data_IF_989319303907
#
_entry.id   IF_989319303907
#
_cell.length_a   1.000
_cell.length_b   1.000
_cell.length_c   1.000
_cell.angle_alpha   90.00
_cell.angle_beta   90.00
_cell.angle_gamma   90.00
#
_symmetry.space_group_name_H-M   'P 1'
#
loop_
_entity.id
_entity.type
_entity.pdbx_description
1 polymer ?
#
# COMPACT_ATOMS: atom_id res chain seq x y z
N UNK A 1 7.39 33.84 8.73
CA UNK A 1 6.82 33.12 9.11
C UNK A 1 5.61 32.78 10.07
N UNK A 2 5.68 33.82 11.26
CA UNK A 2 5.07 33.99 12.44
C UNK A 2 4.09 34.94 11.51
N UNK A 3 3.79 35.69 10.88
CA UNK A 3 2.72 36.44 10.13
C UNK A 3 1.58 35.31 9.38
N UNK A 4 2.18 34.46 8.82
CA UNK A 4 1.44 34.11 8.08
C UNK A 4 0.65 32.21 8.95
N UNK A 5 0.95 31.86 9.81
CA UNK A 5 0.20 31.42 10.78
C UNK A 5 -0.60 31.99 11.60
N UNK A 6 0.09 33.65 12.35
CA UNK A 6 -0.65 34.44 12.82
C UNK A 6 -2.47 34.63 11.91
N UNK A 7 -2.07 34.97 10.37
CA UNK A 7 -3.20 35.75 9.91
C UNK A 7 -3.91 34.51 9.02
N UNK A 8 -3.44 33.12 8.49
CA UNK A 8 -3.82 32.50 7.91
C UNK A 8 -3.86 30.68 8.41
N UNK A 9 -3.55 30.67 10.04
CA UNK A 9 -3.55 29.39 10.74
C UNK A 9 -4.36 29.54 11.53
N UNK A 10 -5.52 28.66 11.47
CA UNK A 10 -6.55 28.47 12.15
C UNK A 10 -7.22 27.20 11.98
N UNK A 11 -6.09 26.06 12.35
CA UNK A 11 -7.49 24.65 12.88
C UNK A 11 -6.33 24.39 13.47
N UNK A 12 -6.31 23.43 14.56
CA UNK A 12 -6.25 22.24 15.76
C UNK A 12 -4.88 22.13 14.90
N UNK A 13 -3.50 23.10 15.87
CA UNK A 13 -2.52 21.95 15.66
C UNK A 13 -2.44 20.44 16.02
N UNK A 14 -2.71 19.40 15.40
CA UNK A 14 -2.40 17.86 15.35
C UNK A 14 -1.18 17.72 15.89
N UNK A 15 -0.85 17.13 17.00
CA UNK A 15 0.31 16.71 17.28
C UNK A 15 0.50 14.79 17.20
N UNK A 16 1.45 14.43 17.14
CA UNK A 16 2.15 13.43 17.79
C UNK A 16 3.85 13.33 18.22
N UNK A 17 4.39 13.00 19.48
CA UNK A 17 5.17 13.64 19.80
C UNK A 17 5.88 15.03 19.55
N UNK A 18 6.92 15.30 18.84
CA UNK A 18 7.55 16.25 18.60
C UNK A 18 7.02 16.84 16.74
N UNK A 19 6.42 16.13 16.34
CA UNK A 19 5.80 16.17 14.82
C UNK A 19 4.26 16.90 14.76
N UNK A 20 4.06 18.03 14.35
CA UNK A 20 2.69 19.43 14.34
C UNK A 20 2.13 19.50 12.91
N UNK A 21 1.42 18.98 12.78
CA UNK A 21 0.29 19.64 11.59
C UNK A 21 -0.66 20.44 11.32
N UNK A 22 -0.20 21.44 10.48
CA UNK A 22 -1.29 22.89 10.76
C UNK A 22 -2.04 22.61 9.46
N UNK A 23 -3.07 23.07 9.19
CA UNK A 23 -4.32 22.64 8.17
C UNK A 23 -4.40 24.61 7.91
N UNK A 24 -4.46 24.35 7.12
CA UNK A 24 -4.97 26.26 6.11
C UNK A 24 -5.67 25.98 5.10
N UNK A 25 -6.36 27.30 4.89
CA UNK A 25 -7.57 27.31 3.76
C UNK A 25 -7.19 28.82 3.27
N UNK A 26 -8.29 29.43 2.38
CA UNK A 26 -7.75 30.48 1.60
C UNK A 26 -8.89 31.48 2.31
N UNK A 27 -9.75 31.05 2.70
CA UNK A 27 -10.37 32.05 3.84
C UNK A 27 -11.08 31.90 4.89
N UNK A 28 -10.65 32.42 6.20
CA UNK A 28 -11.35 32.64 7.05
C UNK A 28 -12.82 31.79 7.25
N UNK A 29 -13.66 32.70 6.73
CA UNK A 29 -15.40 32.03 6.23
C UNK A 29 -15.14 30.04 6.38
N UNK A 30 -14.39 30.04 5.12
CA UNK A 30 -14.35 28.76 4.82
C UNK A 30 -13.96 27.84 6.00
N UNK A 31 -12.66 28.80 6.65
CA UNK A 31 -11.87 27.56 7.65
C UNK A 31 -13.10 27.98 8.62
N UNK A 32 -13.66 28.43 9.47
CA UNK A 32 -14.62 28.39 10.29
C UNK A 32 -15.85 27.23 10.06
N UNK A 33 -16.35 27.30 8.51
CA UNK A 33 -16.95 25.98 8.17
C UNK A 33 -16.84 24.79 8.42
N UNK A 34 -15.52 24.67 8.43
CA UNK A 34 -14.60 23.21 8.45
C UNK A 34 -13.98 23.18 9.31
N UNK A 35 -13.87 23.84 10.53
CA UNK A 35 -13.93 23.86 12.26
C UNK A 35 -14.86 23.32 12.76
N UNK A 36 -16.02 23.68 12.40
CA UNK A 36 -17.84 23.85 12.58
C UNK A 36 -17.86 22.10 12.07
N UNK A 37 -17.14 21.34 10.96
CA UNK A 37 -17.61 20.38 10.64
C UNK A 37 -16.95 19.24 11.65
N UNK A 38 -15.76 19.27 11.67
CA UNK A 38 -14.65 18.41 12.19
C UNK A 38 -15.22 18.39 13.52
N UNK A 39 -16.03 19.33 14.30
CA UNK A 39 -15.96 19.11 15.49
C UNK A 39 -15.04 19.84 16.42
N UNK A 40 -14.23 20.67 15.86
CA UNK A 40 -13.24 21.33 16.27
C UNK A 40 -13.36 22.29 17.81
N UNK A 41 -13.10 22.15 18.67
CA UNK A 41 -13.67 22.90 19.59
C UNK A 41 -13.06 24.31 19.27
N UNK A 42 -13.30 25.39 19.93
CA UNK A 42 -12.83 26.70 19.80
C UNK A 42 -11.54 26.78 20.24
N UNK A 43 -10.22 27.15 19.88
CA UNK A 43 -9.71 27.66 20.08
C UNK A 43 -8.55 27.06 21.30
N UNK A 44 -7.28 26.22 21.03
CA UNK A 44 -6.52 25.87 22.32
C UNK A 44 -7.41 24.09 22.29
N UNK A 45 -5.93 23.07 22.04
CA UNK A 45 -5.69 22.07 22.64
C UNK A 45 -5.03 22.11 24.28
N UNK A 46 -5.88 22.38 24.78
CA UNK A 46 -5.16 22.09 26.40
C UNK A 46 -3.36 21.42 26.38
N UNK A 47 -2.64 22.34 27.18
CA UNK A 47 -1.53 21.03 26.91
C UNK A 47 -1.67 19.96 28.29
N UNK A 48 -2.00 18.60 27.64
CA UNK A 48 -2.26 17.91 28.43
C UNK A 48 -1.49 16.80 28.32
N UNK A 49 -0.41 15.99 29.32
CA UNK A 49 0.61 15.34 29.56
C UNK A 49 0.38 13.98 28.43
N UNK A 50 -0.56 13.73 27.50
CA UNK A 50 -0.27 13.22 26.19
C UNK A 50 0.45 13.26 25.16
N UNK A 51 1.07 12.67 24.79
CA UNK A 51 2.14 12.03 23.89
C UNK A 51 1.29 12.58 22.17
N UNK A 52 -0.08 12.89 22.17
CA UNK A 52 -0.89 12.66 21.03
C UNK A 52 -1.83 13.41 21.02
N UNK A 53 -2.78 14.44 20.36
CA UNK A 53 -3.91 14.64 20.56
C UNK A 53 -4.76 14.60 19.15
N UNK A 54 -4.00 13.31 18.16
CA UNK A 54 -4.68 12.72 17.00
C UNK A 54 -5.11 11.11 17.00
N UNK A 55 -4.32 10.67 17.54
CA UNK A 55 -4.35 9.20 17.64
C UNK A 55 -5.38 8.82 18.49
N UNK A 56 -5.97 8.15 17.83
CA UNK A 56 -7.15 6.81 18.53
C UNK A 56 -6.99 5.65 18.27
N UNK A 57 -7.70 5.00 19.43
CA UNK A 57 -8.11 3.45 19.42
C UNK A 57 -9.06 2.88 17.96
N UNK A 58 -8.21 2.29 16.96
CA UNK A 58 -9.11 1.64 15.93
C UNK A 58 -7.97 2.53 14.40
N UNK A 59 -7.85 4.02 15.05
CA UNK A 59 -6.67 4.13 13.56
C UNK A 59 -5.73 3.14 13.31
N UNK A 60 -5.25 3.12 11.66
CA UNK A 60 -4.43 2.40 11.37
C UNK A 60 -2.84 2.84 11.96
N UNK A 61 -2.41 2.10 11.61
CA UNK A 61 -1.16 1.87 12.61
C UNK A 61 -0.17 3.13 11.96
N UNK A 62 0.28 4.11 12.63
CA UNK A 62 1.45 4.93 11.96
C UNK A 62 2.87 4.89 12.79
N UNK A 63 3.97 5.60 11.88
CA UNK A 63 5.14 5.50 12.65
C UNK A 63 6.29 6.95 12.13
N UNK A 64 5.91 7.52 11.76
CA UNK A 64 6.55 8.67 11.21
C UNK A 64 5.37 10.09 10.32
N UNK A 65 6.36 10.83 9.98
CA UNK A 65 5.53 11.69 9.31
C UNK A 65 4.55 11.66 8.19
N UNK A 66 4.55 10.69 7.32
CA UNK A 66 4.04 10.20 6.42
C UNK A 66 2.79 9.25 6.59
N UNK A 67 3.23 8.44 7.19
CA UNK A 67 1.89 7.24 8.21
C UNK A 67 0.93 8.71 8.85
N UNK A 68 1.40 9.64 9.53
CA UNK A 68 0.79 10.27 9.96
C UNK A 68 -0.26 11.34 9.54
N UNK A 69 0.32 12.06 8.41
CA UNK A 69 -0.01 12.87 7.80
C UNK A 69 -1.40 12.02 6.75
N UNK A 70 -1.08 10.56 6.31
CA UNK A 70 -2.10 9.90 5.39
C UNK A 70 -2.85 9.69 6.29
N UNK A 71 -3.11 9.55 7.70
CA UNK A 71 -3.98 9.12 8.49
C UNK A 71 -4.93 10.54 8.97
N UNK A 72 -4.11 11.50 8.93
CA UNK A 72 -4.91 12.92 9.33
C UNK A 72 -5.54 13.46 7.87
N UNK A 73 -5.26 12.85 6.73
CA UNK A 73 -5.91 13.14 5.78
C UNK A 73 -7.65 12.73 5.36
N UNK A 74 -7.12 11.05 5.97
CA UNK A 74 -8.54 9.59 5.98
C UNK A 74 -9.19 10.90 7.03
N UNK A 75 -8.89 10.86 8.63
CA UNK A 75 -9.69 11.71 9.38
C UNK A 75 -10.73 13.00 8.82
N UNK A 76 -9.85 13.66 8.12
CA UNK A 76 -10.50 15.00 7.52
C UNK A 76 -11.57 14.53 6.35
N UNK A 77 -10.85 13.93 5.52
CA UNK A 77 -12.19 13.10 4.69
C UNK A 77 -13.19 12.64 5.46
N UNK A 78 -12.98 11.63 6.24
CA UNK A 78 -14.35 10.67 7.12
C UNK A 78 -15.59 11.79 7.42
N UNK A 79 -14.64 12.82 7.59
CA UNK A 79 -15.68 14.22 8.48
C UNK A 79 -16.27 15.12 7.33
N UNK A 80 -15.36 15.66 6.12
CA UNK A 80 -15.81 16.47 4.97
C UNK A 80 -15.87 15.56 3.68
N UNK A 81 -17.16 15.65 3.54
CA UNK A 81 -17.90 14.92 2.54
C UNK A 81 -17.77 15.43 0.91
N UNK A 82 -17.68 16.54 0.90
CA UNK A 82 -17.65 17.39 -0.06
C UNK A 82 -16.54 17.61 -0.51
N UNK A 83 -15.79 16.85 -1.80
CA UNK A 83 -14.85 16.76 -2.59
C UNK A 83 -13.67 18.20 -2.63
N UNK A 84 -14.62 18.91 -3.37
CA UNK A 84 -14.79 20.67 -3.96
C UNK A 84 -14.01 21.33 -2.56
N UNK A 85 -14.60 21.14 -1.17
CA UNK A 85 -13.55 21.77 -0.39
C UNK A 85 -12.64 21.16 0.53
N UNK A 86 -11.94 19.75 0.30
CA UNK A 86 -10.91 19.00 1.02
C UNK A 86 -9.79 20.11 -0.27
N UNK A 87 -10.22 20.32 -1.45
CA UNK A 87 -9.10 20.69 -2.41
C UNK A 87 -8.59 22.05 -2.42
N UNK A 88 -9.39 22.66 -1.72
CA UNK A 88 -8.89 24.31 -1.05
C UNK A 88 -7.69 24.19 0.05
N UNK A 89 -7.57 23.02 0.87
CA UNK A 89 -7.10 23.41 1.91
C UNK A 89 -5.06 23.12 1.80
N UNK A 90 -4.78 23.20 2.65
CA UNK A 90 -3.02 22.99 2.70
C UNK A 90 -2.85 22.46 4.03
N UNK A 91 -1.62 21.22 3.95
CA UNK A 91 -1.30 20.98 5.29
C UNK A 91 0.10 21.40 5.61
N UNK A 92 0.50 22.36 6.37
CA UNK A 92 2.34 22.22 6.94
C UNK A 92 2.14 21.52 7.71
N UNK A 93 3.75 20.54 7.52
CA UNK A 93 3.90 19.58 8.82
C UNK A 93 5.12 19.79 8.94
N UNK A 94 5.66 19.81 10.17
CA UNK A 94 7.39 20.19 10.62
C UNK A 94 7.56 19.85 12.23
N UNK A 95 8.70 19.31 12.58
CA UNK A 95 9.16 18.68 13.65
C UNK A 95 9.68 19.89 14.80
N UNK A 96 9.14 20.05 15.60
CA UNK A 96 9.47 21.07 16.69
C UNK A 96 10.63 20.96 17.54
N UNK A 97 12.01 21.30 18.00
CA UNK A 97 12.81 21.29 18.82
C UNK A 97 13.09 21.54 19.61
N UNK A 98 13.87 21.40 20.84
CA UNK A 98 14.23 22.55 21.83
C UNK A 98 15.12 23.56 20.95
N UNK A 99 15.21 23.76 19.61
CA UNK A 99 16.65 24.94 19.18
C UNK A 99 15.52 25.46 18.02
N UNK A 100 14.10 24.80 17.99
CA UNK A 100 13.01 25.83 16.55
C UNK A 100 11.82 24.80 16.03
N UNK A 101 12.26 25.11 14.61
CA UNK A 101 11.22 24.13 14.44
C UNK A 101 12.30 23.83 12.92
N UNK A 102 11.85 22.50 12.82
CA UNK A 102 12.92 21.49 11.87
C UNK A 102 11.66 20.83 10.45
N UNK A 103 12.35 20.79 9.52
CA UNK A 103 11.67 19.70 8.08
C UNK A 103 10.26 20.27 8.01
N UNK A 104 10.08 21.40 7.79
CA UNK A 104 9.02 22.24 7.52
C UNK A 104 8.55 21.48 6.30
N UNK A 105 7.42 21.61 5.73
CA UNK A 105 6.87 21.03 4.43
C UNK A 105 5.54 21.27 4.31
N UNK A 106 4.90 21.57 3.02
CA UNK A 106 3.42 21.59 2.60
C UNK A 106 2.85 20.48 1.83
N UNK A 107 1.75 19.94 2.53
CA UNK A 107 1.28 19.49 1.44
C UNK A 107 -0.31 19.84 0.93
N UNK A 108 -0.27 19.62 -0.29
CA UNK A 108 -1.79 20.57 -0.95
C UNK A 108 -2.36 19.62 -1.96
N UNK A 109 -1.85 18.56 -2.24
CA UNK A 109 -2.46 17.48 -2.96
C UNK A 109 -3.57 16.51 -2.49
N UNK A 110 -4.72 17.27 -2.03
CA UNK A 110 -6.07 16.70 -1.15
C UNK A 110 -6.99 16.15 -2.09
N UNK A 111 -7.30 16.85 -3.53
CA UNK A 111 -7.89 16.50 -4.53
C UNK A 111 -8.37 14.94 -4.65
N UNK A 112 -6.66 14.25 -4.81
CA UNK A 112 -5.83 12.83 -5.61
C UNK A 112 -6.63 12.10 -4.46
N UNK A 113 -5.66 12.73 -3.06
CA UNK A 113 -6.00 11.79 -1.70
C UNK A 113 -7.25 11.24 -1.24
N UNK A 114 -8.30 12.71 -1.56
CA UNK A 114 -9.76 12.08 -1.49
C UNK A 114 -10.46 11.29 -2.19
N UNK A 115 -9.93 11.08 -3.38
CA UNK A 115 -10.63 10.39 -4.46
C UNK A 115 -9.91 9.14 -4.34
N UNK A 116 -8.81 9.08 -4.10
CA UNK A 116 -8.12 7.74 -3.30
C UNK A 116 -9.02 7.41 -2.11
N UNK A 117 -9.59 7.48 -1.08
CA UNK A 117 -10.01 7.15 -0.53
C UNK A 117 -11.77 6.73 -0.12
N UNK A 118 -11.78 7.51 -1.29
CA UNK A 118 -13.39 7.55 -1.85
C UNK A 118 -13.35 5.92 -2.67
N UNK A 119 -12.59 5.94 -3.53
CA UNK A 119 -12.53 4.55 -4.73
C UNK A 119 -12.55 2.94 -3.27
N UNK A 120 -11.19 3.13 -2.08
CA UNK A 120 -11.49 2.41 -1.50
C UNK A 120 -12.08 1.63 -0.10
N UNK A 121 -13.27 2.91 0.33
CA UNK A 121 -14.02 2.81 1.39
C UNK A 121 -14.66 1.36 1.58
N UNK A 122 -14.86 1.14 0.73
CA UNK A 122 -15.40 -0.29 0.86
C UNK A 122 -15.10 -1.59 0.47
N UNK A 123 -13.91 -1.25 0.49
CA UNK A 123 -13.01 -2.41 0.74
C UNK A 123 -12.44 -2.67 1.94
N UNK A 124 -13.22 -3.94 2.43
CA UNK A 124 -12.84 -4.76 3.86
C UNK A 124 -12.61 -5.91 3.98
N UNK A 125 -12.23 -6.51 5.02
CA UNK A 125 -12.02 -7.88 4.72
C UNK A 125 -13.90 -8.56 5.61
N UNK A 126 -13.78 -9.25 6.06
CA UNK A 126 -14.90 -10.29 6.49
C UNK A 126 -15.23 -9.91 7.83
N UNK A 127 -14.27 -9.07 8.38
CA UNK A 127 -14.40 -8.51 9.91
C UNK A 127 -14.59 -6.79 9.75
N UNK A 128 -14.95 -6.29 8.61
CA UNK A 128 -15.21 -4.95 7.82
C UNK A 128 -14.29 -4.09 8.83
N UNK A 129 -12.78 -4.66 8.66
CA UNK A 129 -12.15 -3.96 8.87
C UNK A 129 -11.60 -3.26 7.53
N UNK A 130 -11.18 -2.44 7.20
CA UNK A 130 -10.48 -1.13 6.41
C UNK A 130 -9.48 -2.04 5.90
N UNK A 131 -9.40 -2.19 4.67
CA UNK A 131 -8.14 -2.80 4.00
C UNK A 131 -6.96 -2.11 4.26
N UNK A 132 -6.85 -0.84 4.08
CA UNK A 132 -6.00 -0.07 4.06
C UNK A 132 -5.32 -0.04 6.01
N UNK A 133 -5.77 -0.13 6.80
CA UNK A 133 -5.58 -0.44 7.93
C UNK A 133 -5.16 -2.02 8.11
N UNK A 134 -5.27 -3.02 7.35
CA UNK A 134 -4.74 -4.05 7.09
C UNK A 134 -3.52 -3.88 6.95
N UNK A 135 -3.61 -3.36 5.44
CA UNK A 135 -1.94 -2.74 4.87
C UNK A 135 -0.94 -2.02 5.46
N UNK A 136 -1.32 -1.31 6.27
CA UNK A 136 -0.59 -0.54 7.02
C UNK A 136 -0.04 -1.12 8.04
N UNK A 137 -0.73 -2.86 8.96
CA UNK A 137 -0.39 -3.11 9.95
C UNK A 137 0.65 -4.44 9.31
N UNK A 138 0.48 -4.77 8.22
CA UNK A 138 1.13 -5.94 7.38
C UNK A 138 2.33 -4.88 7.08
N UNK A 139 2.51 -3.49 6.86
CA UNK A 139 3.80 -2.73 6.21
C UNK A 139 4.84 -2.58 7.11
N UNK A 140 5.77 -3.79 7.71
CA UNK A 140 6.64 -3.48 8.57
C UNK A 140 7.59 -5.16 8.92
N UNK A 141 9.03 -4.65 9.11
CA UNK A 141 9.80 -5.71 8.81
C UNK A 141 9.66 -6.46 10.42
N UNK A 142 9.58 -7.72 10.46
CA UNK A 142 9.28 -8.39 11.57
C UNK A 142 10.65 -8.87 11.93
N UNK A 143 11.20 -8.40 13.53
CA UNK A 143 12.70 -8.94 14.00
C UNK A 143 13.45 -7.73 14.17
N UNK A 144 13.39 -6.74 13.41
CA UNK A 144 14.10 -5.76 13.49
C UNK A 144 14.17 -4.74 14.88
N UNK A 145 14.66 -4.26 15.22
CA UNK A 145 14.61 -3.91 16.48
C UNK A 145 14.36 -1.83 16.59
N UNK A 146 15.33 -1.35 15.60
CA UNK A 146 15.64 -0.36 14.92
C UNK A 146 14.23 -0.04 14.97
N UNK A 147 13.51 1.24 15.45
CA UNK A 147 12.37 1.73 14.76
C UNK A 147 11.77 2.11 13.83
N UNK A 148 13.32 3.04 13.26
CA UNK A 148 13.03 3.53 12.01
C UNK A 148 13.10 2.79 11.05
N UNK A 149 14.01 1.94 11.20
CA UNK A 149 14.33 0.47 9.81
C UNK A 149 13.38 -0.41 9.94
N UNK A 150 12.31 -1.02 10.95
CA UNK A 150 11.05 -1.62 11.27
C UNK A 150 9.88 -1.18 10.33
N UNK A 151 10.03 0.18 10.48
CA UNK A 151 8.55 0.88 10.11
C UNK A 151 9.14 1.43 8.40
N UNK A 152 10.01 0.95 7.90
CA UNK A 152 10.64 1.67 6.68
C UNK A 152 9.47 1.39 5.54
N UNK A 153 9.25 0.12 5.18
CA UNK A 153 8.14 0.05 4.28
C UNK A 153 6.59 0.54 4.38
N UNK A 154 6.05 0.72 6.25
CA UNK A 154 5.30 1.66 6.16
C UNK A 154 5.12 3.11 5.45
N UNK A 155 6.32 3.98 6.11
CA UNK A 155 6.56 5.34 5.70
C UNK A 155 6.49 5.48 3.92
N UNK A 156 7.47 4.99 3.82
CA UNK A 156 7.51 4.35 1.85
C UNK A 156 6.24 4.30 1.71
N UNK A 157 5.25 3.30 1.64
CA UNK A 157 3.93 3.25 1.16
C UNK A 157 3.26 4.52 1.43
N UNK A 158 3.18 4.76 2.59
CA UNK A 158 2.25 6.18 3.07
C UNK A 158 3.22 7.51 1.97
N UNK A 159 3.88 7.46 2.07
CA UNK A 159 4.76 8.99 1.31
C UNK A 159 4.10 8.26 -0.39
N UNK A 160 4.34 7.34 -0.78
CA UNK A 160 4.08 6.82 -2.48
C UNK A 160 2.04 7.54 -2.00
N UNK A 161 1.53 6.56 -1.67
CA UNK A 161 0.00 6.99 -1.53
C UNK A 161 -0.33 8.56 -1.44
N UNK A 162 0.98 9.32 -0.29
CA UNK A 162 0.50 10.63 -0.56
C UNK A 162 0.62 11.61 -1.75
N UNK A 163 1.74 10.92 -2.63
CA UNK A 163 2.36 11.70 -3.69
C UNK A 163 1.86 11.06 -4.97
N UNK A 164 0.85 9.81 -5.42
CA UNK A 164 0.29 9.39 -6.51
C UNK A 164 1.43 8.31 -7.24
N UNK A 165 2.41 7.92 -6.50
CA UNK A 165 3.56 6.97 -6.70
C UNK A 165 3.23 5.40 -6.69
N UNK A 166 3.78 4.62 -7.67
CA UNK A 166 3.82 3.29 -7.68
C UNK A 166 3.62 2.93 -6.16
N UNK A 167 3.68 1.81 -5.36
CA UNK A 167 3.52 1.07 -4.29
C UNK A 167 4.54 -0.25 -4.34
N UNK A 168 4.28 -0.83 -6.03
CA UNK A 168 4.47 -2.08 -6.31
C UNK A 168 5.92 -2.75 -5.28
N UNK A 169 6.80 -1.76 -6.16
CA UNK A 169 8.24 -2.23 -5.33
C UNK A 169 8.43 -2.43 -3.98
N UNK A 170 7.71 -1.58 -3.13
CA UNK A 170 7.53 -1.81 -1.83
C UNK A 170 7.10 -2.84 -1.20
N UNK A 171 5.62 -3.14 -2.13
CA UNK A 171 5.11 -4.69 -1.46
C UNK A 171 5.55 -5.61 -1.78
N UNK A 172 6.53 -5.79 -3.39
CA UNK A 172 6.87 -6.93 -3.72
C UNK A 172 8.55 -7.38 -2.58
N UNK A 173 8.97 -5.80 -2.36
CA UNK A 173 10.34 -6.50 -1.28
C UNK A 173 9.98 -6.84 -0.21
N UNK A 174 9.11 -6.08 0.39
CA UNK A 174 7.71 -6.69 2.18
C UNK A 174 7.44 -8.25 1.77
N UNK A 175 7.31 -8.31 0.21
CA UNK A 175 6.87 -9.91 0.39
C UNK A 175 7.90 -10.94 0.33
N UNK A 176 8.94 -10.44 0.21
CA UNK A 176 10.22 -11.42 0.06
C UNK A 176 10.56 -10.88 1.18
N UNK A 177 10.84 -10.11 2.11
CA UNK A 177 10.81 -10.38 3.34
C UNK A 177 10.39 -11.05 4.29
N UNK A 178 8.84 -10.71 3.99
CA UNK A 178 7.86 -11.46 4.59
C UNK A 178 8.27 -13.42 4.45
N UNK A 179 8.58 -13.48 2.89
CA UNK A 179 9.01 -14.81 2.75
C UNK A 179 10.16 -15.55 3.37
N UNK A 180 11.48 -14.70 3.36
CA UNK A 180 12.36 -14.86 4.58
C UNK A 180 12.21 -15.09 5.69
N UNK A 181 11.18 -14.73 6.75
CA UNK A 181 11.06 -15.04 7.98
C UNK A 181 10.62 -17.02 8.33
N UNK A 182 10.80 -16.61 9.45
CA UNK A 182 10.14 -17.96 10.19
C UNK A 182 9.11 -18.07 10.43
N UNK A 183 8.25 -16.67 10.71
CA UNK A 183 6.65 -16.52 11.03
C UNK A 183 6.32 -15.87 10.05
N UNK A 184 6.52 -16.33 8.78
CA UNK A 184 5.94 -15.09 7.22
C UNK A 184 4.72 -14.51 7.73
N UNK A 185 4.24 -13.25 7.62
CA UNK A 185 2.96 -12.91 7.43
C UNK A 185 2.59 -12.61 5.44
N UNK A 186 0.98 -13.01 5.93
CA UNK A 186 0.14 -12.91 4.67
C UNK A 186 -0.39 -11.64 4.32
N UNK A 187 -0.98 -11.07 3.44
CA UNK A 187 -2.08 -10.28 3.66
C UNK A 187 -2.71 -11.43 2.23
N UNK A 188 -4.29 -10.88 2.44
CA UNK A 188 -5.85 -11.03 1.82
C UNK A 188 -5.22 -10.92 -0.02
N UNK A 189 -4.62 -11.16 -0.93
CA UNK A 189 -4.05 -11.65 -2.07
C UNK A 189 -5.33 -11.05 -3.02
N UNK A 190 -6.62 -11.19 -2.83
CA UNK A 190 -7.73 -10.78 -3.65
C UNK A 190 -7.92 -9.42 -2.73
N UNK A 191 -8.29 -8.84 -1.86
CA UNK A 191 -8.39 -7.21 -1.38
C UNK A 191 -6.97 -6.94 -2.09
N UNK A 192 -5.70 -7.09 -2.17
CA UNK A 192 -4.73 -6.36 -2.48
C UNK A 192 -4.82 -5.96 -3.59
N UNK A 193 -5.24 -7.32 -4.39
CA UNK A 193 -5.75 -6.74 -5.91
C UNK A 193 -6.52 -5.86 -6.18
N UNK A 194 -7.95 -5.79 -5.89
CA UNK A 194 -9.05 -4.88 -5.50
C UNK A 194 -8.31 -3.12 -5.34
N UNK A 195 -7.03 -3.11 -3.97
CA UNK A 195 -6.79 -2.17 -3.49
C UNK A 195 -6.01 -1.29 -4.73
N UNK A 196 -5.11 -2.45 -5.42
CA UNK A 196 -3.72 -1.98 -6.08
C UNK A 196 -4.49 -1.23 -7.99
N UNK A 197 -5.50 -2.52 -8.26
CA UNK A 197 -6.23 -2.15 -9.01
C UNK A 197 -7.11 -0.38 -9.35
N UNK A 198 -7.37 -0.27 -8.07
CA UNK A 198 -8.44 0.73 -7.61
C UNK A 198 -7.00 2.01 -7.43
N UNK A 199 -6.11 1.79 -6.83
CA UNK A 199 -5.07 2.75 -6.55
C UNK A 199 -4.25 3.13 -8.00
N UNK A 200 -4.17 2.23 -9.29
CA UNK A 200 -3.85 2.59 -10.24
C UNK A 200 -4.80 3.52 -10.97
N UNK A 201 -6.06 2.95 -10.91
CA UNK A 201 -6.84 3.86 -11.51
C UNK A 201 -6.98 5.96 -11.02
N UNK A 202 -6.70 5.61 -9.65
CA UNK A 202 -6.60 6.96 -9.27
C UNK A 202 -5.20 7.67 -9.40
N UNK A 203 -4.16 6.94 -9.62
CA UNK A 203 -3.09 7.37 -10.22
C UNK A 203 -2.73 7.61 -11.45
N UNK A 204 -3.76 7.48 -12.14
CA UNK A 204 -3.64 7.60 -13.83
C UNK A 204 -3.06 6.34 -14.53
N UNK A 205 -2.72 5.44 -14.10
CA UNK A 205 -1.99 4.38 -14.18
C UNK A 205 -2.83 3.09 -15.44
N UNK A 206 -4.48 3.49 -15.44
CA UNK A 206 -5.09 2.34 -15.93
C UNK A 206 -5.33 1.44 -16.78
N UNK A 207 -3.75 1.73 -18.13
CA UNK A 207 -3.44 0.97 -18.49
C UNK A 207 -3.08 -0.32 -18.49
N UNK A 208 -2.29 -0.22 -17.25
CA UNK A 208 -1.65 -0.86 -16.86
C UNK A 208 -2.49 -2.31 -16.07
N UNK A 209 -3.65 -1.62 -15.76
CA UNK A 209 -4.51 -2.97 -15.51
C UNK A 209 -4.62 -4.29 -15.59
N UNK A 210 -4.24 -4.24 -17.20
CA UNK A 210 -4.46 -5.67 -17.83
C UNK A 210 -3.59 -6.46 -17.49
N UNK A 211 -2.49 -5.67 -17.88
CA UNK A 211 -1.13 -6.74 -17.30
C UNK A 211 -0.82 -7.03 -15.92
N UNK A 212 -1.63 -5.91 -14.74
CA UNK A 212 -1.60 -6.51 -13.61
C UNK A 212 -2.83 -7.47 -13.10
N UNK A 213 -3.85 -7.96 -13.82
CA UNK A 213 -4.51 -8.84 -13.65
C UNK A 213 -3.76 -10.26 -14.47
N UNK A 214 -2.93 -9.99 -15.40
CA UNK A 214 -2.50 -11.06 -15.83
C UNK A 214 -1.37 -11.69 -14.53
N UNK A 215 -0.79 -10.62 -14.39
CA UNK A 215 0.26 -11.24 -13.63
C UNK A 215 -0.09 -11.66 -12.55
N UNK A 216 -1.02 -11.35 -11.40
CA UNK A 216 -2.10 -11.90 -10.48
C UNK A 216 -2.15 -13.27 -10.47
N UNK A 217 -2.99 -13.28 -12.03
CA UNK A 217 -3.35 -14.75 -12.12
C UNK A 217 -2.54 -15.99 -12.26
N UNK A 218 -1.31 -15.26 -13.01
CA UNK A 218 0.09 -16.08 -13.10
C UNK A 218 0.55 -16.34 -12.19
N UNK A 219 0.85 -15.66 -11.16
CA UNK A 219 1.66 -14.80 -9.91
C UNK A 219 0.72 -16.33 -8.83
N UNK A 220 -0.35 -16.14 -8.59
CA UNK A 220 -1.43 -17.15 -8.52
C UNK A 220 -0.91 -18.56 -8.40
N UNK A 221 -1.41 -18.64 -10.02
CA UNK A 221 -0.52 -20.09 -10.29
C UNK A 221 1.11 -20.68 -9.73
N UNK A 222 1.89 -19.75 -9.62
CA UNK A 222 3.25 -19.58 -9.22
C UNK A 222 3.20 -20.10 -7.81
N UNK A 223 2.66 -19.49 -7.21
CA UNK A 223 2.45 -19.86 -6.01
C UNK A 223 2.01 -20.57 -5.57
N UNK A 224 0.88 -21.40 -5.97
CA UNK A 224 0.01 -22.88 -6.03
C UNK A 224 1.32 -23.67 -5.94
N UNK A 225 1.42 -23.70 -7.25
CA UNK A 225 2.82 -24.60 -7.34
C UNK A 225 4.13 -25.01 -6.53
N UNK A 226 4.03 -23.63 -6.35
CA UNK A 226 5.75 -23.62 -5.13
C UNK A 226 5.77 -24.59 -3.82
N UNK A 227 3.95 -23.81 -3.28
CA UNK A 227 3.10 -24.45 -2.29
C UNK A 227 2.99 -25.99 -2.17
N UNK A 228 3.01 -26.25 -3.33
CA UNK A 228 2.07 -27.79 -3.41
C UNK A 228 3.43 -29.01 -3.76
N UNK A 229 4.00 -28.35 -4.21
CA UNK A 229 5.47 -29.68 -4.53
C UNK A 229 6.72 -28.88 -3.61
N UNK A 230 6.85 -28.20 -2.68
CA UNK A 230 7.85 -27.19 -1.50
C UNK A 230 8.94 -26.68 -2.56
N UNK A 231 8.62 -25.91 -3.71
CA UNK A 231 9.58 -25.37 -4.42
C UNK A 231 9.73 -23.70 -3.50
N UNK A 232 10.00 -23.53 -3.39
CA UNK A 232 10.30 -22.37 -2.36
C UNK A 232 11.39 -21.82 -3.03
N UNK A 233 12.10 -22.01 -3.67
CA UNK A 233 13.48 -21.36 -4.50
C UNK A 233 13.17 -20.67 -5.81
N UNK A 234 11.72 -21.39 -6.36
CA UNK A 234 11.06 -20.77 -7.32
C UNK A 234 10.37 -19.47 -7.20
N UNK A 235 10.12 -18.74 -5.90
CA UNK A 235 10.03 -17.67 -5.55
C UNK A 235 10.74 -16.64 -5.59
N UNK A 236 11.81 -17.06 -5.10
CA UNK A 236 13.48 -16.44 -4.73
C UNK A 236 13.73 -16.11 -6.22
N UNK A 237 13.99 -16.62 -7.48
CA UNK A 237 14.37 -16.70 -8.70
C UNK A 237 13.48 -15.53 -9.70
N UNK A 238 12.48 -15.17 -8.85
CA UNK A 238 11.41 -14.19 -9.68
C UNK A 238 12.27 -13.26 -9.17
N UNK A 239 13.06 -12.24 -8.00
CA UNK A 239 13.78 -11.50 -7.63
C UNK A 239 15.12 -11.49 -8.80
N UNK A 240 14.96 -12.07 -9.55
CA UNK A 240 16.64 -12.19 -10.79
C UNK A 240 16.53 -11.69 -11.93
N UNK A 241 14.70 -11.39 -12.15
CA UNK A 241 14.13 -10.71 -13.15
C UNK A 241 14.57 -9.26 -13.63
N UNK A 242 15.38 -9.24 -13.77
CA UNK A 242 15.88 -7.51 -14.40
C UNK A 242 15.86 -7.31 -15.76
N UNK A 243 15.49 -7.95 -16.09
CA UNK A 243 15.55 -7.85 -17.88
C UNK A 243 14.27 -8.43 -18.51
N UNK A 244 13.85 -8.58 -19.75
CA UNK A 244 13.10 -9.55 -20.94
C UNK A 244 14.04 -10.73 -21.26
N UNK A 245 15.21 -10.98 -21.11
CA UNK A 245 15.83 -12.28 -21.39
C UNK A 245 15.34 -12.86 -20.03
N UNK A 246 15.92 -12.51 -18.97
CA UNK A 246 15.72 -12.97 -17.64
C UNK A 246 14.16 -13.29 -17.10
N UNK A 247 13.56 -13.01 -17.79
CA UNK A 247 11.80 -12.95 -17.78
C UNK A 247 11.63 -14.06 -18.59
N UNK A 248 11.62 -14.17 -19.73
CA UNK A 248 11.64 -15.14 -20.70
C UNK A 248 12.57 -16.77 -19.84
N UNK A 249 13.76 -16.43 -19.89
CA UNK A 249 14.38 -17.93 -18.83
C UNK A 249 13.84 -18.27 -17.30
N UNK A 250 13.15 -16.96 -16.72
CA UNK A 250 12.07 -17.30 -15.89
C UNK A 250 10.92 -18.40 -16.13
N UNK A 251 10.49 -18.33 -17.12
CA UNK A 251 9.06 -19.06 -17.47
C UNK A 251 10.02 -19.93 -18.06
N UNK A 252 10.52 -20.50 -18.90
CA UNK A 252 11.09 -21.72 -19.20
C UNK A 252 11.40 -22.49 -18.46
N UNK A 253 12.32 -21.84 -17.34
CA UNK A 253 12.60 -22.43 -16.24
C UNK A 253 12.23 -22.94 -15.26
N UNK A 254 10.63 -22.72 -14.90
CA UNK A 254 9.58 -22.69 -14.03
C UNK A 254 8.82 -24.08 -15.12
N UNK A 255 8.59 -23.48 -16.70
CA UNK A 255 7.70 -25.15 -17.11
C UNK A 255 8.82 -25.98 -16.42
N UNK A 256 9.95 -26.05 -16.99
CA UNK A 256 11.00 -27.26 -16.33
C UNK A 256 10.77 -27.84 -15.06
N UNK A 257 10.91 -27.04 -14.07
CA UNK A 257 10.48 -27.46 -12.77
C UNK A 257 9.12 -28.16 -12.76
N UNK A 258 7.91 -27.70 -13.41
CA UNK A 258 6.69 -28.17 -13.38
C UNK A 258 6.17 -29.47 -14.00
N UNK A 259 7.16 -29.54 -15.09
CA UNK A 259 7.29 -31.17 -16.13
C UNK A 259 8.12 -32.48 -14.84
N UNK A 260 9.58 -31.75 -14.13
CA UNK A 260 9.74 -33.01 -13.20
C UNK A 260 9.02 -33.25 -12.24
N UNK A 261 8.09 -32.46 -11.88
CA UNK A 261 7.48 -32.93 -10.85
C UNK A 261 6.08 -33.38 -10.98
N UNK A 262 5.91 -33.87 -12.74
CA UNK A 262 4.86 -34.27 -13.09
C UNK A 262 3.08 -33.74 -13.16
N UNK A 263 3.48 -31.98 -13.06
CA UNK A 263 2.47 -30.96 -12.56
C UNK A 263 2.06 -30.06 -13.95
N UNK A 264 2.26 -30.64 -14.58
CA UNK A 264 2.06 -30.20 -16.19
C UNK A 264 0.59 -29.84 -16.33
N UNK A 265 -0.36 -31.09 -15.57
CA UNK A 265 -2.11 -30.20 -16.04
C UNK A 265 -2.36 -29.17 -14.80
N UNK A 266 -1.44 -28.61 -13.76
CA UNK A 266 -1.48 -27.32 -13.42
C UNK A 266 -1.51 -26.07 -14.13
N UNK A 267 -0.13 -26.34 -15.12
CA UNK A 267 0.27 -25.28 -16.07
C UNK A 267 -0.98 -25.24 -17.17
N UNK A 268 -1.37 -26.59 -17.50
CA UNK A 268 -2.13 -26.54 -18.92
C UNK A 268 -3.71 -26.20 -18.65
N UNK A 269 -3.87 -26.35 -17.07
CA UNK A 269 -5.50 -25.98 -17.24
C UNK A 269 -6.06 -24.65 -17.80
N UNK A 270 -7.12 -24.48 -17.52
CA UNK A 270 -7.81 -23.56 -17.47
C UNK A 270 -7.65 -22.58 -16.38
N UNK A 271 -8.09 -21.25 -16.64
CA UNK A 271 -7.65 -20.32 -15.86
C UNK A 271 -9.60 -20.28 -15.22
N UNK A 272 -9.91 -20.17 -14.13
CA UNK A 272 -11.43 -20.40 -13.14
C UNK A 272 -12.07 -18.90 -14.08
N UNK A 273 -13.32 -19.20 -14.85
CA UNK A 273 -13.89 -18.41 -15.25
C UNK A 273 -13.03 -17.47 -16.55
N UNK A 274 -12.73 -18.28 -17.47
CA UNK A 274 -12.28 -17.79 -18.48
C UNK A 274 -11.60 -19.02 -19.42
N UNK A 275 -11.54 -18.61 -20.60
CA UNK A 275 -11.30 -20.00 -22.13
C UNK A 275 -9.21 -20.02 -21.97
N UNK A 276 -9.01 -19.25 -21.16
CA UNK A 276 -7.85 -19.12 -21.69
C UNK A 276 -7.04 -20.28 -20.11
N UNK A 277 -5.44 -20.60 -20.95
CA UNK A 277 -4.33 -21.31 -20.17
C UNK A 277 -3.85 -20.80 -19.27
N UNK A 278 -3.40 -21.08 -18.15
CA UNK A 278 -2.11 -20.48 -17.80
C UNK A 278 -0.62 -20.16 -18.73
N UNK A 279 -0.53 -21.42 -19.84
CA UNK A 279 0.33 -20.89 -20.66
C UNK A 279 0.54 -19.85 -21.81
N UNK A 280 -1.35 -19.37 -22.23
CA UNK A 280 -1.47 -18.48 -22.74
C UNK A 280 -1.16 -16.92 -22.22
N UNK A 281 -2.07 -16.83 -20.92
CA UNK A 281 -1.31 -15.91 -19.97
C UNK A 281 0.22 -15.55 -20.01
N UNK A 282 1.25 -16.78 -20.11
CA UNK A 282 2.11 -16.78 -19.82
C UNK A 282 3.00 -15.69 -21.33
N UNK A 283 2.34 -16.11 -22.66
CA UNK A 283 2.64 -15.44 -23.64
C UNK A 283 2.31 -14.35 -23.85
N UNK A 284 0.89 -13.73 -22.70
CA UNK A 284 0.74 -12.47 -23.22
C UNK A 284 1.58 -11.91 -22.06
N UNK A 285 2.03 -11.73 -21.32
CA UNK A 285 3.17 -11.25 -20.35
C UNK A 285 4.32 -10.78 -21.48
N UNK A 286 4.51 -12.31 -21.83
CA UNK A 286 5.79 -11.93 -23.17
C UNK A 286 5.64 -10.96 -24.21
N UNK A 287 4.39 -11.18 -24.59
CA UNK A 287 3.97 -10.42 -26.11
C UNK A 287 3.78 -8.98 -25.40
N UNK A 288 3.36 -8.80 -24.56
CA UNK A 288 3.21 -6.88 -23.83
C UNK A 288 4.32 -6.52 -23.21
N UNK A 289 5.26 -7.10 -22.80
CA UNK A 289 6.59 -6.80 -22.13
C UNK A 289 7.29 -5.50 -23.12
N UNK A 290 7.21 -4.36 -22.61
CA UNK A 290 7.70 -3.37 -23.06
C UNK A 290 9.27 -2.95 -21.92
N UNK A 291 10.23 -2.82 -22.56
CA UNK A 291 11.45 -2.79 -21.79
C UNK A 291 11.30 -2.53 -20.43
N UNK A 292 10.53 -1.25 -20.48
CA UNK A 292 9.95 0.12 -19.10
C UNK A 292 9.09 -1.00 -18.34
N UNK A 293 8.18 -2.09 -18.50
CA UNK A 293 7.37 -2.67 -17.41
C UNK A 293 8.28 -3.75 -16.85
N UNK A 294 9.38 -4.28 -16.85
CA UNK A 294 10.09 -5.80 -17.04
C UNK A 294 9.71 -5.52 -15.02
N UNK A 295 10.20 -4.66 -14.48
CA UNK A 295 10.02 -4.29 -13.10
C UNK A 295 8.61 -4.47 -12.47
N UNK A 296 8.03 -4.16 -13.36
CA UNK A 296 6.82 -4.04 -12.87
C UNK A 296 5.75 -5.07 -13.08
N UNK A 297 6.41 -5.69 -13.89
CA UNK A 297 5.81 -7.40 -14.03
C UNK A 297 6.54 -8.35 -12.86
N UNK A 298 7.80 -8.26 -13.01
CA UNK A 298 8.63 -8.60 -11.55
C UNK A 298 7.66 -8.52 -10.53
N UNK A 299 7.63 -7.18 -10.12
CA UNK A 299 6.85 -7.00 -8.88
C UNK A 299 5.35 -7.64 -8.62
N UNK A 300 5.06 -7.60 -9.45
CA UNK A 300 3.38 -7.78 -9.26
C UNK A 300 3.36 -9.40 -9.10
N UNK A 301 4.35 -10.62 -9.77
CA UNK A 301 4.68 -11.87 -9.75
C UNK A 301 4.94 -12.01 -8.57
N UNK A 302 5.91 -11.38 -8.03
CA UNK A 302 6.29 -11.83 -6.94
C UNK A 302 5.34 -11.63 -5.97
N UNK A 303 4.73 -10.41 -5.58
CA UNK A 303 3.20 -10.31 -5.13
C UNK A 303 2.45 -11.58 -5.07
N UNK A 304 1.73 -11.75 -5.79
CA UNK A 304 0.60 -12.59 -6.09
C UNK A 304 1.64 -14.20 -5.59
N UNK A 305 2.72 -14.70 -6.61
CA UNK A 305 2.99 -15.76 -6.21
C UNK A 305 3.85 -15.73 -4.78
N UNK A 306 4.05 -14.97 -4.05
CA UNK A 306 4.32 -15.22 -2.66
C UNK A 306 3.23 -15.26 -1.26
N UNK A 307 2.41 -14.14 -1.97
CA UNK A 307 1.33 -14.53 -0.91
C UNK A 307 0.00 -15.45 -0.97
N UNK A 308 0.24 -16.13 -2.41
CA UNK A 308 -0.64 -17.28 -2.67
C UNK A 308 0.00 -18.60 -1.65
N UNK A 309 2.10 -18.49 -2.19
CA UNK A 309 2.47 -19.95 -1.65
C UNK A 309 2.06 -19.54 -0.20
N UNK A 310 2.21 -18.64 0.74
CA UNK A 310 2.06 -18.09 2.37
C UNK A 310 0.83 -19.24 2.45
N UNK A 311 -0.41 -18.16 2.03
CA UNK A 311 -1.83 -18.67 2.37
C UNK A 311 -2.15 -20.03 1.86
N UNK A 312 -1.76 -20.79 0.56
CA UNK A 312 -1.71 -21.88 0.33
C UNK A 312 -0.99 -23.10 1.54
N UNK A 313 0.47 -22.81 1.94
CA UNK A 313 0.77 -23.50 3.22
C UNK A 313 0.43 -23.64 4.75
N UNK A 314 -0.30 -22.09 5.17
CA UNK A 314 -1.32 -22.19 5.93
C UNK A 314 -2.58 -22.81 5.73
N UNK A 315 -3.18 -23.43 4.36
CA UNK A 315 -4.11 -24.01 4.67
C UNK A 315 -3.80 -25.57 5.00
N UNK A 316 -2.52 -26.05 4.43
CA UNK A 316 -2.52 -27.45 4.26
C UNK A 316 -2.17 -27.36 5.75
N UNK A 317 -0.85 -26.54 6.52
CA UNK A 317 -1.45 -26.57 8.08
C UNK A 317 -2.33 -26.68 8.98
N UNK A 318 -3.39 -26.25 8.67
CA UNK A 318 -4.47 -25.81 9.05
C UNK A 318 -5.43 -27.63 8.59
N UNK A 319 -4.99 -28.17 8.11
CA UNK A 319 -5.43 -29.67 7.65
C UNK A 319 -6.80 -29.58 6.56
N UNK A 320 -6.45 -28.13 5.79
CA UNK A 320 -7.28 -28.30 4.59
C UNK A 320 -6.66 -29.07 3.63
N UNK A 321 -6.95 -30.61 3.06
CA UNK A 321 -6.83 -31.02 1.98
C UNK A 321 -7.88 -30.15 0.97
#
# INVERSE_FOLDING_TARGET
MCDLIYKYGLLNNYFVDNNVFLISAPSLRFLYNIKKILMIPEDYLEESSKKTNFLKRGDFVTSGPYSRLLLLIHKIKEKIIDRDELAYLSIYYFVVTTRGVDDLKVYNKLSYISQFFDSIKNLRNESSTPFLNLLMNYSYYKGINKYEMKNLPREEISRRILFGLPIDSVLSDLSFYNLSQNNPSSINSFLLYKFLTKYLEVIGMSDIKELHNVCRLVGNRIGYFAAQYDKKDVLYSIREIGNFERLSEFFKNLEYEILKEDAGAVWNSRVEGTDKRYSDLIQEILMDTKENSINLIRNYLAIYAIQKYLSTKYAKKKGGD
#
